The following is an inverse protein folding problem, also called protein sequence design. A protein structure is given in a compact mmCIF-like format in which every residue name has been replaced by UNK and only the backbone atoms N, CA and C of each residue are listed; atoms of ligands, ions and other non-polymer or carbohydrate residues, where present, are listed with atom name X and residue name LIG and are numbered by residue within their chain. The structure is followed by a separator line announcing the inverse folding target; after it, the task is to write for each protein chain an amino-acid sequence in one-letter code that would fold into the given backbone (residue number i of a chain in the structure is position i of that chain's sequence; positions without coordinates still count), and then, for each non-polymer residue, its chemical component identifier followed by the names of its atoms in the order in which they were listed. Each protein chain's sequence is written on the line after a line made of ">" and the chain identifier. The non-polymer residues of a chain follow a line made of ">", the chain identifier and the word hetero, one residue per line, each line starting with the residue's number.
data_IF_899673772506
#
_entry.id   IF_899673772506
#
_cell.length_a   1.000
_cell.length_b   1.000
_cell.length_c   1.000
_cell.angle_alpha   90.00
_cell.angle_beta   90.00
_cell.angle_gamma   90.00
#
_symmetry.space_group_name_H-M   'P 1'
#
loop_
_entity.id
_entity.type
_entity.pdbx_description
1 polymer ?
#
# COMPACT_ATOMS: atom_id res chain seq x y z
N UNK A 1 20.01 -8.69 -4.86
CA UNK A 1 20.00 -10.59 -4.72
C UNK A 1 20.74 -11.32 -5.71
N UNK A 2 20.64 -11.30 -6.89
CA UNK A 2 21.51 -11.31 -8.28
C UNK A 2 23.02 -10.81 -7.71
N UNK A 3 22.80 -9.48 -8.27
CA UNK A 3 24.23 -8.61 -7.75
C UNK A 3 24.78 -8.97 -6.30
N UNK A 4 24.32 -9.10 -5.53
CA UNK A 4 24.90 -9.84 -4.12
C UNK A 4 25.24 -10.96 -4.11
N UNK A 5 24.95 -12.07 -4.86
CA UNK A 5 25.11 -13.72 -5.16
C UNK A 5 25.92 -13.40 -5.97
N UNK A 6 26.68 -12.72 -7.41
CA UNK A 6 27.86 -12.48 -8.11
C UNK A 6 28.56 -11.82 -7.39
N UNK A 7 28.85 -10.82 -6.47
CA UNK A 7 29.76 -10.38 -5.46
C UNK A 7 30.20 -11.47 -4.86
N UNK A 8 29.38 -12.52 -3.98
CA UNK A 8 29.80 -13.93 -3.52
C UNK A 8 30.57 -15.21 -3.95
N UNK A 9 29.84 -14.85 -5.37
CA UNK A 9 30.93 -15.62 -6.28
C UNK A 9 32.28 -15.20 -6.86
N UNK A 10 31.98 -13.93 -7.01
CA UNK A 10 33.62 -13.18 -7.02
C UNK A 10 34.76 -13.50 -5.91
N UNK A 11 34.11 -12.85 -4.81
CA UNK A 11 34.38 -12.76 -3.34
C UNK A 11 35.05 -14.66 -2.90
N UNK A 12 34.36 -15.42 -3.12
CA UNK A 12 34.56 -16.51 -2.78
C UNK A 12 35.78 -17.54 -3.84
N UNK A 13 35.62 -16.99 -5.48
CA UNK A 13 36.91 -17.24 -6.03
C UNK A 13 37.64 -16.90 -6.20
N UNK A 14 37.83 -15.32 -5.21
CA UNK A 14 39.40 -14.46 -4.73
C UNK A 14 39.88 -15.59 -4.03
N UNK A 15 39.28 -15.67 -2.96
CA UNK A 15 39.73 -16.24 -1.37
C UNK A 15 40.15 -17.88 -1.84
N UNK A 16 39.70 -18.47 -3.17
CA UNK A 16 40.19 -19.51 -3.19
C UNK A 16 41.20 -19.74 -4.27
N UNK A 17 41.34 -18.49 -5.07
CA UNK A 17 42.83 -18.31 -5.78
C UNK A 17 43.63 -18.29 -4.46
N UNK A 18 43.40 -17.23 -3.54
CA UNK A 18 44.89 -16.79 -2.42
C UNK A 18 45.25 -17.87 -1.54
N UNK A 19 44.35 -19.06 -1.85
CA UNK A 19 44.40 -20.08 -1.10
C UNK A 19 43.93 -20.56 0.49
N UNK A 20 43.04 -19.10 1.00
CA UNK A 20 42.74 -18.84 2.17
C UNK A 20 41.27 -19.78 2.46
N UNK A 21 40.83 -20.15 1.02
CA UNK A 21 39.57 -20.73 1.64
C UNK A 21 39.32 -22.22 1.17
N UNK A 22 39.50 -23.44 2.12
CA UNK A 22 39.57 -24.34 1.76
C UNK A 22 38.80 -25.28 0.49
N UNK A 23 39.49 -25.93 0.08
CA UNK A 23 38.59 -26.62 -1.75
C UNK A 23 37.24 -26.85 -1.77
N UNK A 24 36.89 -27.69 -0.34
CA UNK A 24 35.68 -28.06 -0.27
C UNK A 24 34.49 -26.89 -0.16
N UNK A 25 35.03 -26.12 0.88
CA UNK A 25 34.28 -24.66 1.27
C UNK A 25 34.11 -23.28 0.22
N UNK A 26 35.46 -23.48 -0.83
CA UNK A 26 34.90 -22.48 -1.31
C UNK A 26 34.42 -22.85 -2.50
N UNK A 27 34.54 -24.31 -3.37
CA UNK A 27 33.61 -25.18 -4.41
C UNK A 27 32.60 -24.75 -4.03
N UNK A 28 32.17 -25.36 -2.74
CA UNK A 28 30.59 -25.20 -2.22
C UNK A 28 29.68 -23.97 -2.84
N UNK A 29 30.57 -22.55 -2.42
CA UNK A 29 29.98 -21.39 -1.94
C UNK A 29 29.95 -20.66 -3.65
N UNK A 30 30.82 -21.29 -4.72
CA UNK A 30 30.87 -20.85 -6.06
C UNK A 30 29.79 -21.68 -6.16
N UNK A 31 29.37 -23.08 -6.44
CA UNK A 31 28.75 -23.70 -6.85
C UNK A 31 27.00 -23.26 -6.37
N UNK A 32 26.97 -23.01 -4.99
CA UNK A 32 25.80 -22.55 -4.50
C UNK A 32 25.13 -21.19 -5.44
N UNK A 33 26.21 -20.51 -4.61
CA UNK A 33 26.17 -18.90 -5.62
C UNK A 33 25.65 -19.39 -7.21
N UNK A 34 26.37 -19.85 -8.12
CA UNK A 34 25.66 -19.70 -9.42
C UNK A 34 24.44 -20.45 -9.64
N UNK A 35 24.27 -21.56 -9.09
CA UNK A 35 23.24 -22.52 -8.82
C UNK A 35 22.06 -21.56 -8.83
N UNK A 36 22.15 -20.61 -7.16
CA UNK A 36 21.11 -19.60 -7.01
C UNK A 36 20.77 -19.04 -8.16
N UNK A 37 21.75 -18.28 -8.98
CA UNK A 37 21.92 -17.32 -9.98
C UNK A 37 21.05 -17.64 -11.08
N UNK A 38 21.24 -19.09 -11.30
CA UNK A 38 20.83 -19.82 -12.50
C UNK A 38 19.04 -20.33 -12.22
N UNK A 39 19.13 -20.37 -11.06
CA UNK A 39 17.57 -21.00 -10.55
C UNK A 39 17.01 -19.60 -10.76
N UNK A 40 17.29 -18.54 -10.30
CA UNK A 40 16.46 -17.19 -10.25
C UNK A 40 16.23 -16.67 -11.67
N UNK A 41 17.29 -17.16 -12.87
CA UNK A 41 16.61 -16.51 -13.97
C UNK A 41 15.73 -17.55 -14.74
N UNK A 42 15.94 -19.39 -14.22
CA UNK A 42 14.98 -19.91 -14.63
C UNK A 42 13.33 -20.10 -14.64
N UNK A 43 13.70 -19.45 -12.82
CA UNK A 43 12.11 -19.16 -12.85
C UNK A 43 11.48 -18.07 -13.29
N UNK A 44 11.76 -17.02 -13.43
CA UNK A 44 11.95 -15.95 -13.95
C UNK A 44 10.92 -16.15 -15.52
N UNK A 45 12.09 -16.81 -16.31
CA UNK A 45 12.11 -17.20 -17.47
C UNK A 45 10.65 -18.29 -17.75
N UNK A 46 10.38 -18.91 -16.69
CA UNK A 46 9.24 -20.12 -16.66
C UNK A 46 8.14 -19.13 -16.36
N UNK A 47 7.86 -18.10 -15.29
CA UNK A 47 6.91 -17.02 -15.31
C UNK A 47 6.56 -16.65 -16.24
N UNK A 48 7.48 -15.80 -16.98
CA UNK A 48 7.11 -15.30 -18.52
C UNK A 48 6.51 -15.66 -19.57
N UNK A 49 7.04 -17.49 -19.80
CA UNK A 49 6.53 -18.33 -20.56
C UNK A 49 5.68 -18.57 -20.23
N UNK A 50 4.76 -18.92 -18.82
CA UNK A 50 3.56 -18.88 -18.40
C UNK A 50 2.47 -17.94 -18.63
N UNK A 51 3.03 -17.00 -18.62
CA UNK A 51 1.93 -15.63 -18.67
C UNK A 51 1.70 -15.91 -20.55
N UNK A 52 2.64 -15.69 -21.24
CA UNK A 52 2.62 -16.11 -22.66
C UNK A 52 1.74 -16.86 -23.29
N UNK A 53 2.01 -17.75 -22.92
CA UNK A 53 0.89 -19.58 -22.79
C UNK A 53 -0.56 -18.84 -22.74
N UNK A 54 -0.36 -18.75 -21.63
CA UNK A 54 -1.89 -18.52 -21.26
C UNK A 54 -2.61 -17.11 -21.91
N UNK A 55 -2.00 -15.88 -22.30
CA UNK A 55 -1.97 -14.77 -23.13
C UNK A 55 -2.44 -15.61 -24.76
N UNK A 56 -1.99 -16.73 -24.67
CA UNK A 56 -2.39 -17.27 -26.30
C UNK A 56 -3.16 -18.26 -26.10
N UNK A 57 -3.26 -18.99 -25.40
CA UNK A 57 -4.78 -19.68 -24.93
C UNK A 57 -6.13 -18.65 -25.01
N UNK A 58 -5.86 -17.62 -24.35
CA UNK A 58 -7.21 -16.95 -23.74
C UNK A 58 -7.16 -15.38 -24.94
N UNK A 59 -6.28 -16.13 -26.63
CA UNK A 59 -5.87 -14.94 -27.45
C UNK A 59 -6.20 -13.20 -27.03
N UNK A 60 -5.39 -13.06 -26.08
CA UNK A 60 -5.03 -11.82 -25.63
C UNK A 60 -4.01 -11.14 -26.49
N UNK A 61 -4.23 -9.83 -26.34
CA UNK A 61 -3.49 -8.67 -27.44
C UNK A 61 -2.47 -8.31 -26.13
N UNK A 62 -2.32 -8.65 -24.67
CA UNK A 62 -1.66 -8.40 -23.73
C UNK A 62 -1.88 -8.81 -22.42
N UNK A 63 -0.62 -9.40 -21.70
CA UNK A 63 -0.85 -10.59 -20.62
C UNK A 63 0.37 -9.91 -19.65
N UNK A 64 0.16 -9.62 -18.26
CA UNK A 64 1.21 -9.33 -17.34
C UNK A 64 0.52 -9.77 -15.92
N UNK A 65 1.72 -10.21 -15.21
CA UNK A 65 1.42 -10.07 -13.82
C UNK A 65 1.53 -9.25 -12.70
N UNK A 66 0.49 -8.59 -12.23
CA UNK A 66 0.51 -7.48 -10.91
C UNK A 66 0.52 -8.07 -9.83
N UNK A 67 0.72 -7.06 -8.97
CA UNK A 67 0.55 -7.40 -7.27
C UNK A 67 -0.97 -6.76 -6.61
N UNK A 68 -1.65 -7.41 -6.76
CA UNK A 68 -3.04 -6.72 -6.03
C UNK A 68 -2.87 -5.82 -4.85
N UNK A 69 -3.29 -4.49 -4.92
CA UNK A 69 -2.99 -3.75 -3.25
C UNK A 69 -4.20 -3.57 -2.70
N UNK A 70 -5.09 -3.46 -3.48
CA UNK A 70 -6.58 -2.13 -2.69
C UNK A 70 -7.99 -3.21 -3.79
N UNK A 71 -9.07 -2.80 -3.43
CA UNK A 71 -9.88 -3.08 -4.46
C UNK A 71 -10.56 -4.07 -5.21
N UNK A 72 -10.13 -5.53 -4.99
CA UNK A 72 -10.29 -6.53 -5.44
C UNK A 72 -10.84 -7.28 -3.94
N UNK A 73 -11.57 -8.31 -4.29
CA UNK A 73 -11.31 -9.59 -2.51
C UNK A 73 -10.62 -10.11 -2.67
N UNK A 74 -9.27 -9.75 -3.61
CA UNK A 74 -8.02 -10.91 -2.90
C UNK A 74 -7.16 -10.30 -1.65
N UNK A 75 -6.63 -11.06 -1.80
CA UNK A 75 -5.20 -10.39 -0.19
C UNK A 75 -4.67 -9.65 -1.41
N UNK A 76 -4.24 -8.49 -0.15
CA UNK A 76 -3.29 -7.47 -0.66
C UNK A 76 -2.28 -8.05 -1.04
N UNK A 77 -1.23 -8.09 -1.43
CA UNK A 77 0.06 -8.18 -1.93
C UNK A 77 0.05 -9.88 -2.84
N UNK A 78 -1.07 -10.07 -3.16
CA UNK A 78 -1.26 -11.44 -4.02
C UNK A 78 -0.88 -11.15 -4.95
N UNK A 79 -0.03 -11.99 -6.08
CA UNK A 79 -0.30 -11.87 -7.48
C UNK A 79 -1.50 -12.18 -8.15
N UNK A 80 -1.46 -11.34 -8.81
CA UNK A 80 -2.93 -11.50 -10.16
C UNK A 80 -2.35 -11.37 -11.40
N UNK A 81 -2.49 -12.42 -12.65
CA UNK A 81 -2.42 -12.18 -13.47
C UNK A 81 -3.92 -11.02 -14.14
N UNK A 82 -3.14 -10.26 -15.39
CA UNK A 82 -4.13 -9.52 -16.26
C UNK A 82 -3.93 -9.75 -17.66
N UNK A 83 -4.99 -10.07 -18.51
CA UNK A 83 -5.09 -9.87 -19.84
C UNK A 83 -5.79 -9.28 -20.49
N UNK A 84 -6.24 -8.56 -20.97
CA UNK A 84 -6.67 -7.65 -22.38
C UNK A 84 -6.86 -8.96 -23.74
N UNK A 85 -8.37 -8.85 -24.02
CA UNK A 85 -9.12 -10.20 -24.82
C UNK A 85 -8.90 -9.07 -26.08
N UNK A 86 -8.77 -9.63 -27.26
CA UNK A 86 -8.95 -9.07 -28.24
C UNK A 86 -10.50 -8.91 -28.47
N UNK A 87 -11.38 -9.12 -28.05
CA UNK A 87 -12.74 -8.52 -27.78
C UNK A 87 -13.26 -7.64 -26.74
N UNK A 88 -11.50 -6.75 -26.49
CA UNK A 88 -12.05 -5.73 -25.43
C UNK A 88 -12.27 -5.86 -24.08
N UNK A 89 -12.07 -7.46 -23.35
CA UNK A 89 -12.42 -7.36 -22.14
C UNK A 89 -11.18 -7.70 -21.78
N UNK A 90 -11.35 -7.28 -20.41
CA UNK A 90 -10.44 -7.14 -19.13
C UNK A 90 -10.22 -8.08 -18.35
N UNK A 91 -9.40 -9.67 -18.15
CA UNK A 91 -9.26 -10.32 -17.24
C UNK A 91 -8.22 -10.11 -16.65
N UNK A 92 -8.93 -10.68 -15.29
CA UNK A 92 -8.77 -10.19 -13.80
C UNK A 92 -8.55 -11.82 -13.03
N UNK A 93 -7.24 -12.18 -13.57
CA UNK A 93 -7.03 -14.15 -12.39
C UNK A 93 -6.33 -13.87 -11.38
N UNK A 94 -7.10 -13.79 -10.42
CA UNK A 94 -6.23 -14.06 -9.05
C UNK A 94 -6.55 -15.14 -8.80
N UNK A 95 -5.78 -15.78 -7.55
CA UNK A 95 -5.50 -16.99 -6.74
C UNK A 95 -6.81 -17.44 -6.33
N UNK A 96 -7.89 -17.17 -6.36
CA UNK A 96 -9.36 -17.39 -5.91
C UNK A 96 -10.17 -17.26 -6.60
N UNK A 97 -10.29 -15.92 -7.77
CA UNK A 97 -11.31 -16.37 -8.70
C UNK A 97 -10.94 -15.64 -9.96
N UNK A 98 -11.35 -16.14 -11.48
CA UNK A 98 -11.13 -15.29 -12.39
C UNK A 98 -12.29 -14.22 -12.55
N UNK A 99 -12.22 -13.07 -13.49
CA UNK A 99 -12.75 -12.44 -13.77
C UNK A 99 -12.86 -11.53 -15.02
N UNK A 100 -14.13 -11.68 -15.73
CA UNK A 100 -14.21 -10.95 -17.05
C UNK A 100 -15.06 -9.90 -16.63
N UNK A 101 -14.32 -8.65 -17.12
CA UNK A 101 -14.65 -7.44 -16.65
C UNK A 101 -14.24 -6.70 -18.29
N UNK A 102 -15.76 -6.05 -18.93
CA UNK A 102 -16.17 -5.70 -20.31
C UNK A 102 -15.02 -4.31 -20.44
N UNK A 103 -14.31 -3.37 -21.13
CA UNK A 103 -13.81 -2.65 -21.52
C UNK A 103 -14.54 -1.24 -20.90
N UNK A 104 -15.91 -1.61 -21.76
CA UNK A 104 -17.02 -0.57 -21.36
C UNK A 104 -17.21 -0.50 -20.08
N UNK A 105 -16.96 -1.22 -19.13
CA UNK A 105 -17.94 -1.25 -17.69
C UNK A 105 -16.39 -0.24 -17.14
N UNK A 106 -15.40 0.06 -17.53
CA UNK A 106 -14.39 0.94 -17.00
C UNK A 106 -14.50 2.12 -17.34
N UNK A 107 -14.17 3.30 -16.39
CA UNK A 107 -14.51 4.99 -16.55
C UNK A 107 -13.20 4.98 -16.81
N UNK A 108 -12.44 4.77 -16.25
CA UNK A 108 -11.03 4.79 -16.57
C UNK A 108 -9.86 4.62 -15.70
N UNK A 109 -8.76 4.18 -16.46
CA UNK A 109 -7.58 3.73 -15.73
C UNK A 109 -6.72 4.80 -15.56
N UNK A 110 -5.68 4.19 -14.88
CA UNK A 110 -4.67 5.47 -14.59
C UNK A 110 -3.34 4.85 -14.29
N UNK A 111 -2.31 5.07 -15.12
CA UNK A 111 -0.63 4.30 -14.73
C UNK A 111 -0.15 5.92 -14.16
N UNK A 112 0.35 5.23 -12.75
CA UNK A 112 0.72 6.48 -12.11
C UNK A 112 2.22 5.94 -11.12
N UNK A 113 3.14 6.47 -10.92
CA UNK A 113 4.34 5.75 -10.10
C UNK A 113 4.29 5.76 -8.40
N UNK A 114 4.83 4.91 -7.83
CA UNK A 114 4.27 4.77 -6.43
C UNK A 114 5.08 6.00 -5.52
N UNK A 115 6.17 6.82 -6.27
CA UNK A 115 6.45 8.11 -5.76
C UNK A 115 5.16 9.24 -6.16
N UNK A 116 4.64 8.94 -7.20
CA UNK A 116 3.48 10.50 -7.26
C UNK A 116 2.38 9.77 -6.50
N UNK A 117 2.29 8.77 -5.87
CA UNK A 117 1.14 8.35 -5.18
C UNK A 117 1.42 8.75 -3.36
N UNK A 118 2.62 8.94 -3.28
CA UNK A 118 3.40 9.54 -1.97
C UNK A 118 3.34 11.26 -2.07
N UNK A 119 3.77 11.52 -3.11
CA UNK A 119 3.83 13.19 -3.54
C UNK A 119 2.94 14.09 -3.37
N UNK A 120 1.92 13.45 -4.13
CA UNK A 120 0.46 14.19 -4.62
C UNK A 120 -1.00 14.02 -3.37
N UNK A 121 -1.61 14.70 -2.86
CA UNK A 121 -3.05 14.72 -2.36
C UNK A 121 -3.61 13.77 -3.05
N UNK A 122 -4.80 12.80 -2.86
CA UNK A 122 -5.86 12.19 -2.81
C UNK A 122 -6.89 13.21 -4.21
N UNK A 123 -6.83 14.45 -3.55
CA UNK A 123 -8.10 15.04 -4.63
C UNK A 123 -7.11 15.28 -5.71
N UNK A 124 -5.80 16.13 -5.40
CA UNK A 124 -4.80 16.65 -6.54
C UNK A 124 -4.88 15.49 -7.75
N UNK A 125 -4.78 13.96 -7.22
CA UNK A 125 -5.03 13.24 -8.15
C UNK A 125 -6.10 13.05 -8.98
N UNK A 126 -7.13 13.24 -8.06
CA UNK A 126 -8.59 13.07 -8.58
C UNK A 126 -8.63 14.18 -9.71
N UNK A 127 -7.84 15.53 -9.51
CA UNK A 127 -8.32 16.41 -10.55
C UNK A 127 -7.78 16.17 -11.92
N UNK A 128 -6.02 15.86 -11.65
CA UNK A 128 -5.50 15.86 -13.02
C UNK A 128 -5.70 14.56 -13.81
N UNK A 129 -6.14 13.33 -13.15
CA UNK A 129 -6.87 12.63 -14.08
C UNK A 129 -8.01 12.91 -14.49
N UNK A 130 -8.88 13.34 -14.05
CA UNK A 130 -10.24 13.95 -14.40
C UNK A 130 -11.39 13.04 -13.47
N UNK A 131 -10.52 12.38 -12.38
CA UNK A 131 -12.52 11.75 -11.91
C UNK A 131 -13.03 12.36 -11.47
N UNK A 132 -14.66 11.98 -11.56
CA UNK A 132 -16.09 12.45 -11.27
C UNK A 132 -15.65 12.81 -9.25
N UNK A 133 -15.37 11.49 -8.71
CA UNK A 133 -15.29 11.42 -7.02
C UNK A 133 -13.60 11.74 -6.71
N UNK A 134 -12.96 11.90 -5.54
CA UNK A 134 -11.93 11.84 -4.99
C UNK A 134 -11.63 10.36 -4.87
N UNK A 135 -10.39 10.03 -5.39
CA UNK A 135 -10.26 8.40 -4.82
C UNK A 135 -9.70 8.39 -3.52
N UNK A 136 -9.49 7.24 -3.09
CA UNK A 136 -9.50 6.93 -1.56
C UNK A 136 -7.93 5.81 -1.85
N UNK A 137 -6.87 6.43 -1.72
CA UNK A 137 -5.31 6.06 -1.76
C UNK A 137 -4.50 5.64 -0.13
N UNK A 138 -5.63 5.91 0.64
CA UNK A 138 -4.49 6.13 1.99
C UNK A 138 -4.01 4.53 2.39
N UNK A 139 -4.34 3.53 1.76
CA UNK A 139 -4.74 1.77 2.01
C UNK A 139 -3.30 1.82 0.59
N UNK A 140 -3.49 1.79 -0.47
CA UNK A 140 -2.27 2.10 -1.34
C UNK A 140 -0.87 2.97 -0.52
N UNK A 141 -1.08 4.01 -0.08
CA UNK A 141 0.19 5.16 0.72
C UNK A 141 0.32 4.08 1.36
N UNK A 142 -0.37 3.33 2.69
CA UNK A 142 -0.05 2.63 3.58
C UNK A 142 1.24 1.15 3.13
N UNK A 143 0.68 0.61 1.82
CA UNK A 143 0.70 -0.60 1.38
C UNK A 143 2.45 0.10 0.82
N UNK A 144 2.63 1.33 0.20
CA UNK A 144 3.88 1.80 -0.43
C UNK A 144 4.85 1.67 0.81
N UNK A 145 4.96 2.15 1.71
CA UNK A 145 5.14 2.68 2.93
C UNK A 145 5.98 0.95 3.44
N UNK A 146 4.92 0.30 3.24
CA UNK A 146 5.69 -1.28 4.25
C UNK A 146 6.42 -1.73 2.89
N UNK A 147 6.12 -1.10 1.72
CA UNK A 147 6.77 -1.69 0.81
C UNK A 147 7.49 -0.81 -0.45
N UNK A 148 9.00 -0.14 0.19
CA UNK A 148 9.76 0.89 -0.29
C UNK A 148 10.04 0.82 -1.97
N UNK A 149 10.54 -0.57 -2.32
CA UNK A 149 10.63 -0.78 -3.48
C UNK A 149 9.44 -0.36 -4.38
N UNK A 150 8.50 0.05 -4.09
CA UNK A 150 7.10 -0.13 -5.03
C UNK A 150 7.53 1.36 -5.34
N UNK A 151 8.42 2.01 -4.53
CA UNK A 151 8.45 4.12 -4.70
C UNK A 151 8.53 4.38 -6.72
N UNK A 152 9.31 3.10 -6.82
CA UNK A 152 10.12 3.64 -8.61
C UNK A 152 9.33 3.17 -9.53
N UNK A 153 7.99 1.98 -9.13
CA UNK A 153 7.16 1.25 -9.98
C UNK A 153 6.37 1.83 -10.35
N UNK A 154 5.36 0.92 -11.45
CA UNK A 154 4.02 1.79 -12.02
C UNK A 154 3.33 0.90 -11.27
N UNK A 155 1.88 1.81 -11.00
CA UNK A 155 0.34 1.18 -10.28
C UNK A 155 -0.07 1.66 -11.67
N UNK A 156 -1.15 0.34 -11.67
CA UNK A 156 -2.22 0.33 -11.96
C UNK A 156 -3.70 0.33 -11.75
N UNK A 157 -4.33 1.90 -11.47
CA UNK A 157 -5.59 2.28 -11.02
C UNK A 157 -6.65 1.76 -11.92
N UNK A 158 -7.68 1.09 -11.87
CA UNK A 158 -8.86 0.93 -12.44
C UNK A 158 -10.16 1.19 -12.03
N UNK A 159 -10.37 2.37 -12.49
CA UNK A 159 -11.87 2.93 -11.79
C UNK A 159 -13.20 2.45 -12.63
N UNK A 160 -13.73 2.06 -12.06
CA UNK A 160 -15.07 0.91 -12.53
C UNK A 160 -16.59 1.58 -12.74
N UNK A 161 -17.58 2.32 -13.82
CA UNK A 161 -18.59 2.88 -13.87
C UNK A 161 -20.04 1.93 -12.72
N UNK A 162 -20.03 0.85 -12.59
CA UNK A 162 -20.29 0.19 -12.11
C UNK A 162 -19.56 -0.60 -10.41
N UNK A 163 -19.61 -0.50 -9.30
CA UNK A 163 -18.94 -1.48 -8.49
C UNK A 163 -19.32 -2.97 -8.78
N UNK A 164 -17.94 -3.37 -9.09
CA UNK A 164 -17.99 -5.16 -9.65
C UNK A 164 -18.74 -5.93 -8.94
N UNK A 165 -19.14 -6.05 -7.59
CA UNK A 165 -20.39 -6.39 -7.00
C UNK A 165 -20.91 -5.86 -5.93
N UNK A 166 -22.33 -6.25 -5.19
CA UNK A 166 -22.61 -5.65 -4.15
C UNK A 166 -22.31 -6.14 -3.05
N UNK A 167 -21.48 -7.09 -2.81
CA UNK A 167 -20.69 -7.63 -1.42
C UNK A 167 -19.41 -6.98 -1.65
N UNK A 168 -18.59 -6.30 -2.62
CA UNK A 168 -17.70 -5.64 -3.13
C UNK A 168 -18.07 -4.42 -3.45
N UNK A 169 -17.75 -3.33 -2.58
CA UNK A 169 -17.99 -2.11 -2.71
C UNK A 169 -16.75 -1.69 -2.72
N UNK A 170 -16.06 -1.74 -4.18
CA UNK A 170 -14.86 -1.44 -4.42
C UNK A 170 -15.21 -0.30 -5.68
N UNK A 171 -15.25 0.99 -5.97
CA UNK A 171 -14.88 1.95 -7.25
C UNK A 171 -14.04 1.65 -7.58
N UNK A 172 -12.92 1.28 -7.03
CA UNK A 172 -11.07 1.07 -7.96
C UNK A 172 -10.76 0.16 -7.41
N UNK A 173 -10.05 -0.74 -8.00
CA UNK A 173 -8.76 -1.49 -8.32
C UNK A 173 -7.69 -0.94 -8.14
N UNK A 174 -6.74 -1.42 -7.56
CA UNK A 174 -5.59 -0.59 -7.89
C UNK A 174 -4.01 -1.52 -7.82
N UNK A 175 -3.29 -2.09 -8.43
CA UNK A 175 -2.21 -2.85 -8.51
C UNK A 175 -0.72 -2.28 -8.74
N UNK A 176 -0.15 -3.37 -8.46
CA UNK A 176 1.50 -2.38 -8.47
C UNK A 176 2.00 -3.45 -9.24
N UNK A 177 3.21 -3.15 -10.79
CA UNK A 177 4.05 -3.84 -10.96
C UNK A 177 5.46 -3.97 -10.58
N UNK A 178 5.50 -4.73 -9.33
CA UNK A 178 6.33 -4.60 -7.93
C UNK A 178 7.41 -5.62 -8.65
N UNK A 179 7.02 -6.49 -9.88
CA UNK A 179 8.29 -7.28 -9.98
C UNK A 179 8.20 -6.63 -11.29
N UNK A 180 8.26 -6.23 -12.46
CA UNK A 180 8.33 -6.06 -13.71
C UNK A 180 7.95 -7.33 -14.68
N UNK A 181 6.65 -7.81 -14.13
CA UNK A 181 6.40 -9.15 -14.72
C UNK A 181 5.31 -8.20 -15.70
N UNK A 182 4.55 -7.13 -15.52
CA UNK A 182 3.28 -6.73 -16.44
C UNK A 182 3.75 -6.14 -17.21
N UNK A 183 4.71 -4.84 -17.25
CA UNK A 183 5.24 -4.45 -18.00
C UNK A 183 4.26 -2.96 -18.48
N UNK A 184 3.77 -2.58 -17.69
CA UNK A 184 2.38 -1.69 -18.18
C UNK A 184 3.16 -0.30 -18.45
N UNK A 185 4.18 -0.39 -19.04
CA UNK A 185 4.39 0.82 -20.20
C UNK A 185 3.92 0.24 -21.55
N UNK A 186 3.89 -1.08 -21.81
CA UNK A 186 3.16 -1.31 -23.40
C UNK A 186 2.16 -1.64 -22.68
N UNK A 187 1.20 -1.86 -21.40
CA UNK A 187 -0.22 -1.80 -21.52
C UNK A 187 -0.52 -0.25 -22.03
N UNK A 188 -0.17 0.94 -21.27
CA UNK A 188 -0.71 2.10 -21.39
C UNK A 188 -0.62 2.49 -23.19
N UNK A 189 0.25 2.27 -24.17
CA UNK A 189 0.76 1.89 -25.39
C UNK A 189 -0.66 1.07 -26.18
N UNK A 190 -1.15 0.55 -25.41
CA UNK A 190 -2.23 0.04 -26.68
C UNK A 190 -3.22 1.12 -26.83
N UNK A 191 -4.28 0.98 -27.99
CA UNK A 191 -5.17 1.85 -28.76
C UNK A 191 -6.08 1.58 -27.91
N UNK A 192 -6.98 0.40 -27.53
CA UNK A 192 -7.89 0.33 -27.21
C UNK A 192 -7.87 0.99 -25.70
N UNK A 193 -7.08 0.52 -24.93
CA UNK A 193 -6.33 1.66 -23.31
C UNK A 193 -6.07 2.47 -22.97
N UNK A 194 -5.19 3.45 -24.12
CA UNK A 194 -4.59 4.59 -24.43
C UNK A 194 -5.81 5.53 -24.20
N UNK A 195 -7.20 5.40 -24.98
CA UNK A 195 -8.06 6.46 -24.81
C UNK A 195 -8.50 6.35 -23.54
N UNK A 196 -8.44 5.50 -23.03
CA UNK A 196 -9.09 5.63 -21.22
C UNK A 196 -7.97 5.85 -20.19
N UNK A 197 -6.59 5.94 -20.49
CA UNK A 197 -5.53 5.52 -19.39
C UNK A 197 -4.95 7.06 -19.73
N UNK A 198 -4.66 7.15 -18.08
CA UNK A 198 -4.22 8.40 -17.76
C UNK A 198 -2.97 8.22 -17.24
N UNK A 199 -1.91 8.66 -18.06
CA UNK A 199 -0.54 8.50 -17.42
C UNK A 199 0.08 9.96 -16.32
N UNK A 200 0.43 9.59 -15.45
CA UNK A 200 0.82 10.23 -14.15
C UNK A 200 2.21 10.41 -13.92
N UNK A 201 2.90 11.30 -14.27
CA UNK A 201 4.40 11.60 -15.00
C UNK A 201 5.12 11.78 -13.38
N UNK A 202 5.92 10.76 -12.90
CA UNK A 202 7.06 11.04 -12.07
C UNK A 202 6.99 12.24 -10.97
N UNK A 203 7.33 13.14 -12.24
CA UNK A 203 7.29 14.76 -11.64
C UNK A 203 6.78 15.48 -12.25
N UNK A 204 5.41 15.63 -11.89
CA UNK A 204 4.45 17.20 -12.42
C UNK A 204 5.53 18.33 -12.00
N UNK A 205 5.85 18.52 -13.44
CA UNK A 205 6.14 19.88 -14.03
C UNK A 205 5.30 21.00 -13.38
N UNK A 206 5.42 22.11 -12.62
CA UNK A 206 4.63 22.65 -12.27
C UNK A 206 4.15 23.94 -13.33
N UNK A 207 4.72 23.60 -14.83
CA UNK A 207 4.79 24.01 -15.54
C UNK A 207 3.68 24.04 -16.49
N UNK A 208 2.86 22.44 -16.50
CA UNK A 208 1.36 22.23 -16.89
C UNK A 208 0.67 22.80 -16.04
N UNK A 209 0.51 22.97 -14.33
CA UNK A 209 -0.36 23.55 -14.01
C UNK A 209 -0.95 24.86 -14.62
N UNK A 210 -0.35 25.54 -14.85
CA UNK A 210 -0.61 27.40 -15.57
C UNK A 210 -0.81 27.27 -16.93
N UNK A 211 -1.39 26.01 -17.67
CA UNK A 211 -1.64 26.40 -18.66
C UNK A 211 -3.25 26.22 -19.07
N UNK A 212 -3.75 24.91 -17.99
CA UNK A 212 -4.67 23.98 -17.73
C UNK A 212 -5.58 25.29 -16.44
N UNK A 213 -5.55 26.58 -16.63
CA UNK A 213 -6.36 27.33 -16.10
C UNK A 213 -7.80 27.10 -16.34
N UNK A 214 -8.26 26.70 -16.82
CA UNK A 214 -10.13 26.70 -16.84
C UNK A 214 -10.03 25.80 -15.88
N UNK A 215 -11.38 25.97 -14.63
CA UNK A 215 -11.40 25.34 -13.46
C UNK A 215 -12.60 24.59 -14.16
N UNK A 216 -12.26 23.39 -14.30
CA UNK A 216 -13.63 22.39 -14.14
C UNK A 216 -14.24 22.59 -13.06
N UNK A 217 -15.18 23.42 -12.98
CA UNK A 217 -16.18 23.83 -12.34
C UNK A 217 -16.43 22.09 -11.67
N UNK A 218 -16.00 21.68 -10.75
CA UNK A 218 -16.78 20.69 -9.60
C UNK A 218 -17.79 21.51 -8.76
N UNK A 219 -19.59 21.40 -9.02
CA UNK A 219 -19.98 21.74 -8.25
C UNK A 219 -19.43 21.61 -6.67
N UNK A 220 -19.58 22.63 -5.94
CA UNK A 220 -18.96 22.51 -4.07
C UNK A 220 -19.70 21.25 -3.91
N UNK A 221 -19.35 20.24 -3.25
CA UNK A 221 -19.54 19.30 -2.79
C UNK A 221 -19.93 19.70 -1.37
N UNK A 222 -21.05 20.43 -1.12
CA UNK A 222 -21.72 21.28 -0.58
C UNK A 222 -21.88 20.12 0.43
N UNK A 223 -21.10 19.90 1.46
CA UNK A 223 -21.85 19.20 2.64
C UNK A 223 -23.40 18.37 2.30
N UNK A 224 -23.51 17.59 2.11
CA UNK A 224 -24.91 16.67 2.23
C UNK A 224 -24.82 15.33 3.46
N UNK A 225 -24.42 16.35 4.86
CA UNK A 225 -24.38 16.07 6.00
C UNK A 225 -25.63 16.93 6.06
N UNK A 226 -26.93 15.87 6.03
CA UNK A 226 -28.16 16.68 5.94
C UNK A 226 -28.99 16.26 6.84
N UNK A 227 -29.07 17.09 8.23
CA UNK A 227 -30.13 16.61 9.28
C UNK A 227 -29.94 15.97 9.94
N UNK A 228 -29.23 15.74 11.20
CA UNK A 228 -29.73 15.52 12.71
C UNK A 228 -29.64 16.67 13.43
N UNK A 229 -30.98 16.51 14.12
CA UNK A 229 -31.69 17.35 14.88
C UNK A 229 -30.38 18.15 16.02
N UNK A 230 -30.73 19.26 16.47
CA UNK A 230 -29.54 19.64 17.45
C UNK A 230 -29.88 18.79 18.83
N UNK A 231 -29.32 18.04 18.70
CA UNK A 231 -29.03 17.83 20.28
C UNK A 231 -27.61 18.99 20.79
N UNK A 232 -28.33 19.91 21.84
CA UNK A 232 -28.01 20.85 22.81
C UNK A 232 -27.02 20.14 23.76
N UNK A 233 -25.91 20.26 23.56
CA UNK A 233 -24.93 19.91 24.54
C UNK A 233 -24.77 20.76 25.67
N UNK A 234 -25.85 20.31 26.67
CA UNK A 234 -25.49 20.86 28.27
C UNK A 234 -23.98 20.35 28.24
N UNK A 235 -23.09 20.97 28.56
CA UNK A 235 -22.18 20.97 29.56
C UNK A 235 -22.28 20.99 30.25
N UNK A 236 -22.02 19.51 31.28
CA UNK A 236 -22.33 19.26 32.62
C UNK A 236 -20.83 19.68 33.21
N UNK A 237 -20.28 20.86 33.25
CA UNK A 237 -18.94 20.75 33.88
C UNK A 237 -19.22 20.40 35.26
N UNK A 238 -18.21 18.90 35.78
CA UNK A 238 -18.22 19.06 36.76
C UNK A 238 -16.40 19.45 37.79
N UNK A 239 -17.19 20.13 38.78
CA UNK A 239 -16.34 20.79 39.43
C UNK A 239 -15.72 20.62 40.56
N UNK A 240 -14.52 19.22 39.99
CA UNK A 240 -13.95 18.84 41.09
C UNK A 240 -12.73 19.41 41.28
N UNK A 241 -12.28 19.79 41.25
CA UNK A 241 -10.98 21.16 41.06
C UNK A 241 -11.24 22.33 41.36
N UNK A 242 -11.93 23.04 42.11
CA UNK A 242 -12.45 24.70 41.91
C UNK A 242 -11.56 25.88 41.25
N UNK A 243 -11.09 25.76 39.94
CA UNK A 243 -10.57 26.82 38.88
C UNK A 243 -11.47 26.63 37.69
N UNK A 244 -12.35 27.36 37.97
CA UNK A 244 -13.30 27.59 36.45
C UNK A 244 -13.04 29.58 36.65
N UNK A 245 -12.21 30.11 35.81
CA UNK A 245 -11.88 31.57 36.26
C UNK A 245 -13.13 32.19 34.51
N UNK A 246 -14.06 33.20 35.01
CA UNK A 246 -15.11 33.42 33.94
C UNK A 246 -14.32 34.43 33.22
N UNK A 247 -14.78 34.93 31.56
CA UNK A 247 -14.21 36.15 30.90
C UNK A 247 -14.42 37.16 30.77
N UNK A 248 -14.59 38.00 32.19
CA UNK A 248 -14.98 39.60 31.86
C UNK A 248 -13.65 40.32 31.69
N UNK A 249 -13.79 41.08 31.01
CA UNK A 249 -12.44 42.16 30.81
C UNK A 249 -12.75 43.44 31.65
N UNK A 250 -11.73 43.88 32.06
CA UNK A 250 -11.75 45.93 32.38
C UNK A 250 -10.21 45.84 32.93
N UNK A 251 -10.06 46.91 32.91
CA UNK A 251 -8.50 47.56 33.31
C UNK A 251 -8.03 47.96 34.66
N UNK A 252 -6.32 48.02 34.49
CA UNK A 252 -5.56 48.77 35.37
C UNK A 252 -4.58 47.87 36.13
N UNK A 253 -3.45 47.97 36.19
CA UNK A 253 -2.35 47.78 37.21
C UNK A 253 -2.24 48.04 38.22
N UNK A 254 -1.03 48.19 39.18
CA UNK A 254 0.13 46.93 39.61
C UNK A 254 0.02 46.74 41.73
N UNK A 255 0.44 45.90 41.73
CA UNK A 255 1.43 46.03 42.61
C UNK A 255 1.48 44.67 43.91
N UNK A 256 2.56 44.45 44.30
CA UNK A 256 2.80 43.73 45.73
C UNK A 256 3.57 42.24 45.86
N UNK A 257 4.51 42.06 46.14
CA UNK A 257 5.76 40.97 46.58
C UNK A 257 4.62 40.19 47.62
N UNK A 258 5.14 39.05 47.84
CA UNK A 258 5.33 38.10 48.45
C UNK A 258 5.76 36.84 48.79
N UNK A 259 6.71 35.68 49.52
CA UNK A 259 7.35 35.14 49.57
C UNK A 259 6.04 34.21 50.70
N UNK A 260 6.46 32.72 50.13
CA UNK A 260 6.98 32.00 51.40
C UNK A 260 6.33 30.43 51.36
N UNK A 261 7.24 29.70 52.13
CA UNK A 261 7.92 28.30 51.71
C UNK A 261 6.81 27.25 52.50
N UNK A 262 6.76 26.54 52.25
CA UNK A 262 7.38 25.22 53.38
C UNK A 262 6.59 23.67 53.41
N UNK A 263 7.60 22.88 53.48
CA UNK A 263 7.33 21.70 54.06
C UNK A 263 6.45 20.23 53.14
N UNK A 264 7.34 19.26 53.15
CA UNK A 264 7.19 17.74 53.33
C UNK A 264 7.33 17.39 54.33
N UNK A 265 6.12 16.14 54.57
CA UNK A 265 7.35 14.62 54.98
C UNK A 265 6.15 13.55 54.07
N UNK A 266 6.78 12.38 54.36
CA UNK A 266 6.95 11.52 54.15
C UNK A 266 5.86 10.52 54.88
N UNK A 267 5.28 9.33 54.50
CA UNK A 267 5.46 7.86 55.17
C UNK A 267 4.86 6.85 54.35
N UNK A 268 5.36 5.62 53.84
CA UNK A 268 5.29 4.45 53.28
C UNK A 268 5.33 3.79 54.56
N UNK A 269 4.24 2.58 54.47
CA UNK A 269 5.12 1.21 54.89
C UNK A 269 4.69 0.06 54.34
N UNK A 270 5.08 -1.02 54.48
CA UNK A 270 5.44 -2.31 53.35
C UNK A 270 5.08 -3.78 54.52
N UNK A 271 4.76 -4.70 54.27
CA UNK A 271 5.03 -5.95 54.60
C UNK A 271 4.72 -7.24 54.76
N UNK A 272 4.87 -8.01 53.88
CA UNK A 272 4.66 -9.08 53.75
C UNK A 272 3.57 -10.58 54.52
N UNK A 273 2.64 -11.49 53.85
CA UNK A 273 3.64 -13.23 54.01
C UNK A 273 2.93 -13.91 52.85
N UNK A 274 3.80 -14.80 52.64
CA UNK A 274 3.08 -16.10 52.21
C UNK A 274 3.54 -17.55 53.04
N UNK A 275 3.04 -18.63 52.81
CA UNK A 275 3.40 -19.53 51.70
C UNK A 275 2.79 -20.84 51.60
N UNK A 276 3.23 -21.70 50.55
CA UNK A 276 3.15 -22.81 50.01
C UNK A 276 1.86 -24.24 49.92
N UNK A 277 1.91 -25.23 48.88
CA UNK A 277 2.56 -26.22 48.01
C UNK A 277 2.13 -27.17 47.88
N UNK A 278 2.61 -27.93 47.01
CA UNK A 278 2.50 -29.38 46.18
C UNK A 278 1.14 -29.47 45.33
N UNK A 279 1.02 -29.92 44.05
CA UNK A 279 1.85 -31.12 43.20
C UNK A 279 1.13 -32.48 42.56
N UNK A 280 0.67 -32.97 42.08
CA UNK A 280 0.23 -34.21 41.81
C UNK A 280 -0.55 -34.00 40.56
N UNK A 281 -0.75 -35.48 39.25
CA UNK A 281 0.37 -36.02 38.68
C UNK A 281 -0.58 -37.28 37.73
N UNK A 282 -0.38 -37.07 36.62
CA UNK A 282 -0.67 -38.57 35.65
C UNK A 282 -2.17 -38.46 35.79
N UNK A 283 -2.80 -38.90 34.77
CA UNK A 283 -2.58 -39.97 33.48
C UNK A 283 -2.89 -40.07 32.30
N UNK A 284 -2.73 -40.50 31.30
CA UNK A 284 -3.15 -40.82 29.65
C UNK A 284 -3.83 -42.38 29.57
N UNK A 285 -4.66 -42.34 28.92
CA UNK A 285 -5.30 -43.35 28.20
C UNK A 285 -6.32 -43.33 26.92
N UNK A 286 -5.56 -43.97 25.45
CA UNK A 286 -6.16 -44.17 24.55
C UNK A 286 -7.51 -44.88 24.28
N UNK A 287 -8.53 -44.88 23.48
CA UNK A 287 -8.83 -46.03 22.66
C UNK A 287 -10.15 -45.05 22.02
N UNK A 288 -10.39 -44.63 21.21
CA UNK A 288 -11.62 -45.23 20.10
C UNK A 288 -10.88 -44.49 18.36
#
# INVERSE_FOLDING_TARGET
>A
MILTLFIVFVCSLILFWKGILGYYIGFALMASSLGAMIWIQIRNIQIRRSIKSDARERKAKWGGELTVVSGLSSVTGTPCRLFITRYDELIVEDPISERIIPLEEIERMVLLYGKTLESLNDVQIGEEVGFHSVPRFSHVRAWIARNPRSRKRLFLAIRFRKPLTVVEYSEMAVFSDLHQLGNLNAFGLRPEIAVRTVFLPRKLHKKRMLRRGAPMHFPKIQREYRDEPRRQIHKHAHNDLGTAVPPQGIKLAPAVEHDFDSKFPKYLPSVKDSPGAKVNKKEAVTDE
#
